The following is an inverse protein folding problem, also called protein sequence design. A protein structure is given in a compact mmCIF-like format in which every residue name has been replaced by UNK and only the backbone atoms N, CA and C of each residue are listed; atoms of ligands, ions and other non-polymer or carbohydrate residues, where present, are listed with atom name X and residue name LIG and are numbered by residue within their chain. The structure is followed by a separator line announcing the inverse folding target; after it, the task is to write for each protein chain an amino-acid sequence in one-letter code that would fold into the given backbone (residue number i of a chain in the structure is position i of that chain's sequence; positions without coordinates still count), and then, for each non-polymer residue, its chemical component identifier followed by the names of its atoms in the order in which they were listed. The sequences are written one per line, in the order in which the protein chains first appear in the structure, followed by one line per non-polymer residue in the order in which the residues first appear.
data_IF_202313516763
#
_entry.id   IF_202313516763
#
_cell.length_a   1.000
_cell.length_b   1.000
_cell.length_c   1.000
_cell.angle_alpha   90.00
_cell.angle_beta   90.00
_cell.angle_gamma   90.00
#
_symmetry.space_group_name_H-M   'P 1'
#
loop_
_entity.id
_entity.type
_entity.pdbx_description
1 polymer ?
#
# COMPACT_ATOMS: atom_id res chain seq x y z
N UNK A 1 -34.21 33.41 48.94
CA UNK A 1 -33.56 32.04 47.91
C UNK A 1 -32.53 32.46 47.70
N UNK A 2 -32.06 31.25 47.91
CA UNK A 2 -30.58 31.30 48.06
C UNK A 2 -29.97 30.12 47.07
N UNK A 3 -29.32 30.95 46.29
CA UNK A 3 -28.67 29.66 45.14
C UNK A 3 -27.12 29.66 45.67
N UNK A 4 -27.69 27.52 45.90
CA UNK A 4 -26.18 26.64 46.10
C UNK A 4 -25.15 26.78 45.11
N UNK A 5 -24.40 27.41 45.14
CA UNK A 5 -23.14 26.89 44.20
C UNK A 5 -22.91 25.31 44.04
N UNK A 6 -23.25 24.75 42.74
CA UNK A 6 -22.80 23.35 42.32
C UNK A 6 -21.41 22.94 42.74
N UNK A 7 -20.89 22.30 43.88
CA UNK A 7 -19.69 21.73 43.84
C UNK A 7 -19.05 20.90 42.25
N UNK A 8 -17.89 21.00 42.12
CA UNK A 8 -17.54 20.53 40.60
C UNK A 8 -16.77 19.09 41.39
N UNK A 9 -17.24 17.99 40.59
CA UNK A 9 -16.87 16.91 41.70
C UNK A 9 -15.16 16.45 41.11
N UNK A 10 -14.27 16.72 41.78
CA UNK A 10 -12.90 17.40 41.70
C UNK A 10 -12.17 15.64 41.58
N UNK A 11 -12.93 14.39 41.81
CA UNK A 11 -12.91 13.35 42.11
C UNK A 11 -13.87 11.96 40.47
N UNK A 12 -13.74 13.11 39.77
CA UNK A 12 -14.32 12.11 37.96
C UNK A 12 -13.25 11.43 37.90
N UNK A 13 -13.32 10.11 37.41
CA UNK A 13 -12.19 9.35 36.99
C UNK A 13 -12.04 9.73 35.29
N UNK A 14 -11.21 9.90 35.17
CA UNK A 14 -10.91 10.27 33.49
C UNK A 14 -11.85 9.22 32.94
N UNK A 15 -12.68 9.10 32.01
CA UNK A 15 -13.83 8.29 31.44
C UNK A 15 -12.38 7.47 30.09
N UNK A 16 -12.79 5.65 30.54
CA UNK A 16 -11.79 5.51 29.74
C UNK A 16 -12.41 5.87 27.85
N UNK A 17 -10.75 6.51 28.05
CA UNK A 17 -10.63 6.61 26.70
C UNK A 17 -10.83 5.68 25.77
N UNK A 18 -12.18 5.90 24.85
CA UNK A 18 -12.77 5.14 23.88
C UNK A 18 -11.66 4.47 22.78
N UNK A 19 -11.30 3.21 22.90
CA UNK A 19 -10.55 2.54 22.01
C UNK A 19 -11.04 2.64 20.71
N UNK A 20 -10.70 3.51 19.99
CA UNK A 20 -10.80 4.09 18.99
C UNK A 20 -10.11 2.47 18.11
N UNK A 21 -10.85 1.99 17.45
CA UNK A 21 -10.55 0.74 16.71
C UNK A 21 -9.55 1.36 15.61
N UNK A 22 -8.36 0.67 16.42
CA UNK A 22 -7.54 0.93 15.23
C UNK A 22 -6.85 0.34 14.30
N UNK A 23 -7.45 1.14 13.09
CA UNK A 23 -7.07 0.98 11.95
C UNK A 23 -5.50 0.02 11.50
N UNK A 24 -5.65 -1.40 11.43
CA UNK A 24 -4.29 -1.65 10.61
C UNK A 24 -4.01 -1.37 9.06
N UNK A 25 -3.14 -0.77 8.77
CA UNK A 25 -2.88 -0.51 7.51
C UNK A 25 -2.07 -2.11 6.81
N UNK A 26 -2.23 -2.02 5.70
CA UNK A 26 -1.93 -3.05 4.79
C UNK A 26 -1.14 -2.55 3.71
N UNK A 27 0.22 -2.97 3.61
CA UNK A 27 1.14 -2.20 2.50
C UNK A 27 2.13 -3.59 2.06
N UNK A 28 2.14 -3.42 0.81
CA UNK A 28 2.88 -4.29 -0.24
C UNK A 28 3.66 -3.50 -0.89
N UNK A 29 5.28 -3.58 -0.66
CA UNK A 29 6.37 -2.87 -0.93
C UNK A 29 7.19 -3.44 -2.11
N UNK A 30 7.62 -2.65 -2.96
CA UNK A 30 8.66 -3.28 -4.29
C UNK A 30 9.12 -1.97 -4.38
N UNK A 31 11.07 -2.32 -4.55
CA UNK A 31 11.46 -1.36 -5.54
C UNK A 31 12.76 -1.96 -6.47
N UNK A 32 13.18 -1.24 -7.56
CA UNK A 32 14.06 -2.07 -8.61
C UNK A 32 14.67 -1.15 -9.11
N UNK A 33 15.66 -1.27 -9.73
CA UNK A 33 16.41 -0.43 -10.54
C UNK A 33 16.76 -1.37 -11.56
N UNK A 34 16.99 -0.61 -12.97
CA UNK A 34 17.67 -1.35 -14.06
C UNK A 34 18.96 -0.89 -14.36
N UNK A 35 19.74 -1.55 -14.14
CA UNK A 35 21.91 -1.37 -13.70
C UNK A 35 21.34 -1.50 -12.31
N UNK A 36 22.62 -1.35 -12.13
CA UNK A 36 23.09 -1.21 -10.51
C UNK A 36 24.32 -0.44 -9.93
N UNK A 37 24.16 0.43 -10.02
CA UNK A 37 23.23 1.57 -10.06
C UNK A 37 22.61 1.33 -11.54
N UNK A 38 21.19 2.09 -11.48
CA UNK A 38 20.33 2.33 -12.40
C UNK A 38 19.37 2.99 -12.83
N UNK A 39 18.51 3.34 -13.58
CA UNK A 39 16.84 3.87 -13.69
C UNK A 39 16.16 3.38 -13.03
N UNK A 40 16.01 3.55 -11.08
CA UNK A 40 15.59 3.18 -10.22
C UNK A 40 14.18 3.47 -9.91
N UNK A 41 12.93 2.97 -9.05
CA UNK A 41 11.75 3.29 -8.92
C UNK A 41 11.42 2.05 -7.93
N UNK A 42 9.83 3.07 -7.01
CA UNK A 42 9.20 2.15 -6.16
C UNK A 42 7.64 2.08 -6.38
N UNK A 43 6.81 0.88 -5.75
CA UNK A 43 5.52 0.73 -6.23
C UNK A 43 5.50 0.50 -4.59
N UNK A 44 3.95 1.03 -4.00
CA UNK A 44 3.65 0.32 -2.86
C UNK A 44 1.77 0.63 -3.04
N UNK A 45 1.26 -0.68 -2.94
CA UNK A 45 -0.05 -0.69 -2.98
C UNK A 45 -0.61 -0.67 -1.47
N UNK A 46 -1.47 0.04 -1.00
CA UNK A 46 -2.03 0.59 0.51
C UNK A 46 -3.54 -0.02 0.19
N UNK A 47 -3.65 -1.28 1.37
CA UNK A 47 -4.90 -1.92 1.34
C UNK A 47 -5.40 -1.94 2.90
N UNK A 48 -6.37 -2.15 2.82
CA UNK A 48 -7.11 -2.36 4.78
C UNK A 48 -7.02 -3.46 5.18
N UNK A 49 -7.54 -4.05 5.98
CA UNK A 49 -7.29 -5.06 7.10
C UNK A 49 -8.17 -6.01 6.29
N UNK A 50 -8.72 -6.04 5.16
CA UNK A 50 -9.72 -6.51 4.54
C UNK A 50 -9.35 -6.93 3.40
N UNK A 51 -7.83 -6.71 2.56
CA UNK A 51 -7.27 -6.67 1.97
C UNK A 51 -7.95 -5.54 0.32
N UNK A 52 -9.18 -4.74 0.77
CA UNK A 52 -9.24 -3.87 -0.27
C UNK A 52 -8.11 -2.92 -0.41
N UNK A 53 -7.83 -2.56 -1.57
CA UNK A 53 -7.23 -1.60 -1.78
C UNK A 53 -7.72 0.37 -1.47
N UNK A 54 -6.81 0.56 -0.68
CA UNK A 54 -6.90 2.23 -0.40
C UNK A 54 -6.48 3.13 -0.92
N UNK A 55 -5.23 2.74 -1.57
CA UNK A 55 -4.87 4.08 -2.29
C UNK A 55 -2.99 3.13 -2.81
N UNK A 56 -1.98 3.67 -3.95
CA UNK A 56 -0.84 3.21 -4.33
C UNK A 56 -0.10 4.71 -4.67
N UNK A 57 1.26 4.12 -4.17
CA UNK A 57 2.26 4.84 -4.29
C UNK A 57 3.53 4.42 -5.26
N UNK A 58 4.08 5.29 -6.21
CA UNK A 58 4.91 4.81 -7.24
C UNK A 58 5.90 6.24 -7.46
N UNK A 59 6.96 6.05 -7.84
CA UNK A 59 7.92 6.93 -7.82
C UNK A 59 9.25 6.76 -8.60
N UNK A 60 9.78 7.70 -9.50
CA UNK A 60 11.19 7.49 -10.03
C UNK A 60 12.36 8.40 -9.50
N UNK A 61 13.26 7.76 -9.34
CA UNK A 61 13.86 8.14 -8.02
C UNK A 61 16.05 8.49 -8.87
N UNK A 62 15.71 8.61 -9.92
CA UNK A 62 16.78 8.27 -10.94
C UNK A 62 17.64 7.52 -11.10
N UNK A 63 19.00 7.42 -10.97
CA UNK A 63 19.73 6.26 -10.94
C UNK A 63 20.02 6.19 -9.78
N UNK A 64 19.97 4.73 -9.06
CA UNK A 64 19.86 4.25 -7.59
C UNK A 64 20.22 2.93 -7.68
N UNK A 65 20.65 2.24 -6.94
CA UNK A 65 20.52 1.05 -6.70
C UNK A 65 19.33 0.19 -6.23
N UNK A 66 19.23 -0.75 -6.25
CA UNK A 66 17.94 -1.59 -5.88
C UNK A 66 17.77 -1.76 -4.78
N UNK A 67 18.84 -1.74 -4.02
CA UNK A 67 18.30 -1.65 -2.36
C UNK A 67 17.76 -0.50 -1.61
N UNK A 68 18.10 0.80 -2.45
CA UNK A 68 17.75 2.26 -2.41
C UNK A 68 16.74 2.15 -2.50
N UNK A 69 16.11 1.64 -3.99
CA UNK A 69 15.07 1.67 -4.34
C UNK A 69 13.60 1.09 -3.37
N UNK A 70 14.15 -0.46 -2.79
CA UNK A 70 13.18 -1.07 -1.55
C UNK A 70 12.95 -0.52 -0.56
N UNK A 71 14.00 0.33 -0.12
CA UNK A 71 13.86 1.28 1.43
C UNK A 71 13.13 2.52 0.54
N UNK A 72 13.11 3.02 -0.26
CA UNK A 72 12.49 4.31 -0.88
C UNK A 72 11.18 3.90 -0.64
N UNK A 73 10.68 2.55 -1.26
CA UNK A 73 9.09 2.34 -1.24
C UNK A 73 8.84 1.89 0.58
N UNK A 74 9.53 1.82 0.98
CA UNK A 74 9.53 1.15 2.56
C UNK A 74 9.14 2.53 3.39
N UNK A 75 9.92 3.57 2.98
CA UNK A 75 9.86 5.00 3.66
C UNK A 75 8.68 5.65 2.83
N UNK A 76 8.03 5.16 2.01
CA UNK A 76 7.08 6.19 1.24
C UNK A 76 5.95 5.56 2.28
N UNK A 77 5.45 3.83 2.19
CA UNK A 77 4.62 3.71 2.80
C UNK A 77 4.27 3.89 4.54
N UNK A 78 5.69 4.05 5.53
CA UNK A 78 5.87 4.39 6.65
C UNK A 78 5.19 6.05 6.88
N UNK A 79 5.76 6.79 5.80
CA UNK A 79 5.03 8.24 5.85
C UNK A 79 3.77 8.59 5.74
N UNK A 80 2.88 7.30 4.26
CA UNK A 80 1.95 7.38 4.17
C UNK A 80 0.68 7.10 5.64
N UNK A 81 1.05 6.14 6.03
CA UNK A 81 0.59 5.25 7.45
C UNK A 81 0.14 6.15 8.24
N UNK A 82 1.33 7.27 9.04
CA UNK A 82 1.58 8.07 9.46
C UNK A 82 0.45 9.34 9.11
N UNK A 83 0.74 9.80 8.02
CA UNK A 83 0.18 11.42 7.29
C UNK A 83 -0.77 10.50 7.04
N UNK A 84 -1.64 9.70 7.76
CA UNK A 84 -3.10 9.26 7.27
C UNK A 84 -3.66 8.79 8.64
N UNK A 85 -2.44 9.57 9.83
CA UNK A 85 -3.22 8.66 11.32
C UNK A 85 -3.26 7.02 11.49
N UNK A 86 -2.26 6.22 10.65
CA UNK A 86 -2.33 4.80 11.19
C UNK A 86 -1.38 4.60 12.41
N UNK A 87 -1.83 3.99 13.14
CA UNK A 87 -0.91 3.57 14.62
C UNK A 87 -0.75 2.29 14.25
N UNK A 88 -1.06 1.69 13.64
CA UNK A 88 -0.58 -0.19 13.42
C UNK A 88 -0.15 -0.34 11.84
N UNK A 89 0.75 -0.62 11.13
CA UNK A 89 0.89 -1.19 10.38
C UNK A 89 1.62 -2.72 9.93
N UNK A 90 0.97 -3.12 9.01
CA UNK A 90 1.70 -4.66 8.10
C UNK A 90 2.19 -4.62 6.86
N UNK A 91 4.03 -4.08 7.06
CA UNK A 91 4.71 -4.40 5.59
C UNK A 91 4.59 -6.06 5.10
N UNK A 92 4.52 -5.78 3.76
CA UNK A 92 4.73 -6.72 3.02
C UNK A 92 6.22 -6.79 2.07
N UNK A 93 6.64 -7.46 1.79
CA UNK A 93 8.21 -7.49 0.51
C UNK A 93 8.87 -8.29 0.26
N UNK A 94 8.48 -8.45 -0.94
CA UNK A 94 9.37 -10.04 -2.03
C UNK A 94 10.92 -9.95 -1.50
N UNK A 95 11.27 -8.94 -0.70
CA UNK A 95 13.22 -8.57 0.03
C UNK A 95 13.61 -8.83 0.47
N UNK A 96 13.95 -10.36 0.85
CA UNK A 96 14.26 -11.21 1.53
C UNK A 96 15.31 -10.15 2.62
N UNK A 97 16.29 -9.24 1.78
CA UNK A 97 17.25 -8.66 2.55
C UNK A 97 16.21 -7.52 3.58
N UNK A 98 15.96 -6.69 2.66
CA UNK A 98 15.12 -5.66 3.24
C UNK A 98 14.49 -6.03 4.30
N UNK A 99 13.97 -7.28 4.32
CA UNK A 99 12.89 -7.91 5.80
C UNK A 99 14.04 -8.52 6.48
N UNK A 100 14.90 -8.73 6.33
CA UNK A 100 15.92 -8.90 7.23
C UNK A 100 16.62 -8.34 8.23
N UNK A 101 17.27 -7.43 7.26
CA UNK A 101 17.67 -6.12 7.56
C UNK A 101 16.25 -5.30 8.89
N UNK A 102 15.53 -4.62 8.47
CA UNK A 102 14.55 -4.09 9.21
C UNK A 102 14.28 -4.98 10.45
N UNK A 103 14.06 -6.58 10.84
CA UNK A 103 14.26 -7.16 11.63
C UNK A 103 15.50 -7.19 12.16
N UNK A 104 16.20 -6.90 11.92
CA UNK A 104 18.03 -6.81 12.66
C UNK A 104 18.49 -8.22 12.71
N UNK A 105 18.18 -8.97 11.64
CA UNK A 105 18.35 -10.17 11.65
C UNK A 105 19.93 -10.20 10.71
N UNK A 106 20.33 -8.90 9.98
CA UNK A 106 20.94 -8.99 8.84
C UNK A 106 21.91 -7.20 9.21
N UNK A 107 22.86 -7.02 9.27
CA UNK A 107 23.53 -6.02 9.61
C UNK A 107 23.80 -4.84 8.11
N UNK A 108 23.26 -3.76 7.85
CA UNK A 108 23.21 -2.92 6.92
C UNK A 108 24.81 -2.57 6.77
N UNK A 109 25.21 -2.67 5.80
CA UNK A 109 26.69 -2.27 5.86
C UNK A 109 27.19 -1.41 4.89
N UNK A 110 26.21 -0.60 3.90
CA UNK A 110 26.25 0.18 2.62
C UNK A 110 26.12 1.35 3.01
N UNK A 111 27.07 2.50 3.03
CA UNK A 111 27.45 3.59 3.49
C UNK A 111 25.78 4.39 3.09
N UNK A 112 25.44 4.34 1.92
CA UNK A 112 24.54 4.81 1.16
C UNK A 112 23.21 4.49 1.62
N UNK A 113 23.04 3.27 2.55
CA UNK A 113 22.17 2.54 2.82
C UNK A 113 21.73 2.81 4.57
N UNK A 114 22.55 3.15 4.86
CA UNK A 114 22.54 3.76 6.67
C UNK A 114 22.25 4.82 6.68
N UNK A 115 21.92 5.76 6.18
CA UNK A 115 21.14 7.10 6.18
C UNK A 115 19.26 6.36 6.02
N UNK A 116 19.01 6.00 4.60
CA UNK A 116 17.44 5.51 4.51
C UNK A 116 17.15 4.47 5.91
N UNK A 117 18.03 3.51 6.09
CA UNK A 117 18.01 2.58 7.37
C UNK A 117 17.51 3.25 8.77
N UNK A 118 18.35 4.26 8.97
CA UNK A 118 18.08 4.95 9.90
C UNK A 118 16.46 5.88 10.29
N UNK A 119 16.54 6.48 8.83
CA UNK A 119 15.23 7.01 8.84
C UNK A 119 13.77 6.06 8.72
N UNK A 120 14.25 5.00 8.22
CA UNK A 120 12.67 3.83 8.45
C UNK A 120 12.88 3.28 10.06
N UNK A 121 14.05 3.21 10.41
CA UNK A 121 13.79 2.78 11.71
C UNK A 121 13.55 4.26 12.79
N UNK A 122 13.76 5.37 12.43
CA UNK A 122 12.89 6.43 13.06
C UNK A 122 11.21 6.45 12.91
N UNK A 123 11.07 6.57 11.79
CA UNK A 123 9.32 5.96 11.47
C UNK A 123 8.64 4.95 12.28
N UNK A 124 9.07 3.65 12.11
CA UNK A 124 9.13 2.65 12.61
C UNK A 124 8.58 2.69 14.18
N UNK A 125 9.20 3.61 14.89
CA UNK A 125 9.58 3.89 16.21
C UNK A 125 8.12 5.09 16.59
N UNK A 126 7.35 5.52 15.44
CA UNK A 126 6.26 6.67 15.75
C UNK A 126 4.84 5.69 15.83
N UNK A 127 5.13 4.53 14.84
CA UNK A 127 3.83 3.43 15.04
C UNK A 127 3.85 2.82 16.72
N UNK A 128 2.68 2.29 16.75
CA UNK A 128 2.90 1.50 18.36
C UNK A 128 2.18 -0.20 17.62
N UNK A 129 2.29 -0.45 16.53
CA UNK A 129 2.25 -1.95 15.91
C UNK A 129 2.96 -1.47 14.76
N UNK A 130 4.08 -2.22 14.41
CA UNK A 130 4.70 -2.64 13.41
C UNK A 130 5.13 -3.73 12.75
N UNK A 131 4.69 -4.59 12.08
CA UNK A 131 5.16 -5.77 11.76
C UNK A 131 5.61 -5.78 10.20
N UNK A 132 6.82 -6.72 9.24
CA UNK A 132 6.77 -6.70 8.49
C UNK A 132 7.19 -8.40 8.31
N UNK A 133 6.89 -8.58 6.86
CA UNK A 133 7.02 -10.33 6.07
C UNK A 133 7.86 -10.18 5.01
N UNK A 134 8.51 -10.84 4.45
CA UNK A 134 8.53 -11.54 3.50
C UNK A 134 7.24 -12.59 2.71
N UNK A 135 7.11 -12.31 1.12
CA UNK A 135 5.93 -12.93 0.70
C UNK A 135 6.73 -13.40 -0.21
N UNK A 136 6.52 -14.02 -1.26
CA UNK A 136 6.70 -14.67 -3.10
C UNK A 136 6.32 -13.45 -3.64
N UNK A 137 7.30 -13.23 -4.75
CA UNK A 137 7.02 -12.45 -5.53
C UNK A 137 5.58 -12.75 -6.78
N UNK A 138 5.19 -13.81 -6.30
CA UNK A 138 3.86 -13.61 -6.70
C UNK A 138 2.63 -13.00 -6.26
N UNK A 139 3.14 -12.74 -4.56
CA UNK A 139 2.08 -12.06 -4.37
C UNK A 139 2.37 -10.92 -4.14
N UNK A 140 3.58 -10.20 -4.68
CA UNK A 140 4.17 -8.54 -5.08
C UNK A 140 4.13 -8.26 -6.13
N UNK A 141 3.16 -8.95 -7.39
CA UNK A 141 3.11 -8.48 -8.57
C UNK A 141 2.84 -7.04 -8.59
N UNK A 142 1.90 -6.64 -8.10
CA UNK A 142 1.19 -4.86 -8.39
C UNK A 142 2.09 -4.12 -7.55
N UNK A 143 2.73 -4.15 -6.43
CA UNK A 143 3.97 -3.15 -6.44
C UNK A 143 4.95 -3.21 -7.21
N UNK A 144 5.62 -4.60 -7.84
CA UNK A 144 6.47 -4.85 -8.82
C UNK A 144 6.09 -4.14 -9.93
N UNK A 145 4.88 -4.05 -10.44
CA UNK A 145 4.45 -3.37 -11.47
C UNK A 145 4.47 -1.76 -11.69
N UNK A 146 4.22 -1.30 -10.25
CA UNK A 146 3.69 0.04 -9.76
C UNK A 146 5.45 1.04 -9.99
N UNK A 147 6.20 -0.27 -9.85
CA UNK A 147 8.13 0.42 -9.45
C UNK A 147 8.36 0.17 -10.97
N UNK A 148 8.05 -0.40 -11.97
CA UNK A 148 8.03 -0.93 -13.27
C UNK A 148 7.57 0.31 -13.86
N UNK A 149 6.18 1.04 -14.00
CA UNK A 149 5.79 1.96 -14.26
C UNK A 149 6.25 3.37 -14.19
N UNK A 150 6.76 3.46 -12.74
CA UNK A 150 7.41 4.67 -11.73
C UNK A 150 9.02 4.93 -13.26
N UNK A 151 9.85 3.80 -13.32
CA UNK A 151 11.00 3.79 -14.06
C UNK A 151 10.86 3.71 -15.61
N UNK A 152 9.67 3.69 -16.05
CA UNK A 152 9.62 3.97 -17.88
C UNK A 152 8.65 5.33 -17.75
N UNK A 153 8.00 5.86 -16.68
CA UNK A 153 7.53 6.97 -17.38
C UNK A 153 8.92 7.93 -16.36
N UNK A 154 9.74 8.01 -15.88
CA UNK A 154 11.28 8.61 -15.37
C UNK A 154 12.39 8.52 -16.73
N UNK A 155 11.95 7.47 -17.14
CA UNK A 155 12.85 7.50 -18.52
C UNK A 155 12.31 8.02 -19.87
N UNK A 156 10.92 8.67 -19.75
CA UNK A 156 10.27 9.09 -20.90
C UNK A 156 9.73 8.17 -21.84
N UNK A 157 9.69 6.86 -21.26
CA UNK A 157 8.76 5.39 -22.06
C UNK A 157 7.72 5.87 -22.31
N UNK A 158 6.83 5.24 -23.06
CA UNK A 158 5.53 5.18 -23.45
C UNK A 158 5.01 4.51 -22.86
N UNK A 159 4.41 4.48 -21.74
CA UNK A 159 3.72 2.94 -21.15
C UNK A 159 2.33 3.12 -21.56
N UNK A 160 2.68 1.69 -22.39
CA UNK A 160 0.50 1.96 -22.99
C UNK A 160 0.23 1.13 -22.38
N UNK A 161 0.71 1.30 -21.05
CA UNK A 161 -0.70 0.22 -20.18
C UNK A 161 -1.45 1.35 -19.76
N UNK A 162 -2.89 1.52 -20.05
CA UNK A 162 -4.15 1.90 -19.20
C UNK A 162 -4.23 0.70 -17.74
N UNK A 163 -4.79 1.56 -16.96
CA UNK A 163 -4.59 0.57 -15.58
C UNK A 163 -4.86 -0.48 -15.65
N UNK A 164 -4.65 -2.15 -15.54
CA UNK A 164 -5.65 -2.97 -15.35
C UNK A 164 -6.92 -3.15 -15.09
N UNK A 165 -7.82 -2.71 -16.42
CA UNK A 165 -9.48 -3.19 -16.63
C UNK A 165 -9.65 -3.82 -14.97
N UNK A 166 -10.23 -3.91 -14.12
CA UNK A 166 -10.73 -4.74 -12.77
C UNK A 166 -10.90 -5.88 -13.85
N UNK A 167 -10.56 -6.99 -13.42
CA UNK A 167 -10.39 -8.33 -14.40
C UNK A 167 -12.19 -8.10 -14.91
N UNK A 168 -12.40 -8.21 -16.24
CA UNK A 168 -13.73 -8.31 -16.92
C UNK A 168 -13.75 -9.38 -16.37
N UNK A 169 -14.83 -10.16 -15.72
CA UNK A 169 -15.61 -11.34 -15.57
C UNK A 169 -16.32 -11.04 -16.73
N UNK A 170 -16.17 -11.66 -18.10
CA UNK A 170 -16.74 -12.03 -18.77
C UNK A 170 -18.28 -13.27 -18.69
N UNK A 171 -19.27 -11.78 -18.36
CA UNK A 171 -20.52 -12.62 -18.43
C UNK A 171 -20.89 -12.86 -19.58
N UNK A 172 -21.41 -14.02 -20.06
CA UNK A 172 -22.16 -14.61 -20.98
C UNK A 172 -23.80 -14.59 -21.00
N UNK A 173 -24.33 -13.37 -22.40
CA UNK A 173 -25.23 -13.61 -22.02
C UNK A 173 -26.17 -13.27 -23.83
N UNK A 174 -27.50 -13.18 -24.01
CA UNK A 174 -28.46 -12.70 -24.88
C UNK A 174 -28.83 -11.33 -25.02
N UNK A 175 -29.21 -10.79 -26.32
CA UNK A 175 -30.47 -9.61 -26.11
C UNK A 175 -31.55 -10.33 -26.53
N UNK A 176 -32.80 -9.90 -25.90
CA UNK A 176 -34.42 -10.26 -26.33
C UNK A 176 -34.70 -8.94 -25.64
N UNK A 177 -35.56 -8.66 -26.88
CA UNK A 177 -36.47 -7.49 -26.62
C UNK A 177 -35.60 -6.34 -26.21
N UNK A 178 -34.10 -5.87 -26.57
CA UNK A 178 -33.74 -4.70 -26.23
C UNK A 178 -33.22 -4.81 -24.93
N UNK A 179 -33.11 -6.00 -23.95
CA UNK A 179 -33.00 -6.14 -22.93
C UNK A 179 -31.79 -7.35 -22.65
N UNK A 180 -30.75 -7.05 -21.62
CA UNK A 180 -29.44 -7.89 -21.76
C UNK A 180 -30.13 -9.31 -20.92
N UNK A 181 -30.25 -10.64 -20.98
CA UNK A 181 -30.63 -11.67 -20.15
C UNK A 181 -28.79 -12.02 -20.09
N UNK A 182 -28.48 -12.40 -18.65
CA UNK A 182 -26.92 -12.63 -18.23
C UNK A 182 -27.29 -14.16 -18.50
N UNK A 183 -26.88 -15.27 -18.87
CA UNK A 183 -26.29 -16.79 -18.92
C UNK A 183 -25.60 -16.79 -17.68
N UNK A 184 -25.99 -17.20 -16.25
CA UNK A 184 -24.92 -17.74 -15.02
C UNK A 184 -24.23 -16.72 -14.36
N UNK A 185 -25.23 -16.45 -13.09
CA UNK A 185 -24.92 -15.42 -12.29
C UNK A 185 -25.44 -13.94 -11.76
N UNK A 186 -25.21 -13.68 -11.18
CA UNK A 186 -25.88 -12.15 -10.60
C UNK A 186 -24.65 -11.05 -10.52
N UNK A 187 -24.88 -10.05 -11.79
CA UNK A 187 -23.79 -8.77 -11.04
C UNK A 187 -24.61 -8.03 -9.64
N UNK A 188 -23.19 -7.51 -8.86
CA UNK A 188 -23.89 -6.84 -7.93
C UNK A 188 -24.38 -5.20 -8.51
N UNK A 189 -24.99 -4.93 -7.75
CA UNK A 189 -25.81 -3.60 -7.60
C UNK A 189 -25.18 -2.61 -7.70
N UNK A 190 -25.01 -1.78 -9.09
CA UNK A 190 -24.69 -0.47 -9.44
C UNK A 190 -23.10 -1.23 -10.22
N UNK A 191 -23.04 -2.19 -10.66
CA UNK A 191 -21.98 -2.47 -11.97
C UNK A 191 -22.15 -2.49 -13.23
N UNK A 192 -21.17 -1.71 -13.32
CA UNK A 192 -20.83 -0.74 -14.67
C UNK A 192 -20.87 -2.23 -15.47
N UNK A 193 -21.49 -2.44 -16.92
CA UNK A 193 -21.08 -3.72 -17.68
C UNK A 193 -21.16 -2.68 -19.15
N UNK A 194 -20.11 -3.19 -20.38
CA UNK A 194 -20.09 -3.39 -21.25
C UNK A 194 -20.47 -4.14 -22.22
N UNK A 195 -21.52 -4.22 -23.44
CA UNK A 195 -21.89 -5.30 -23.81
C UNK A 195 -21.12 -5.41 -25.52
N UNK A 196 -20.46 -6.15 -25.40
CA UNK A 196 -19.70 -6.65 -26.71
C UNK A 196 -20.31 -7.97 -27.51
N UNK A 197 -21.08 -8.05 -28.59
CA UNK A 197 -21.46 -8.88 -29.77
C UNK A 197 -20.45 -9.77 -29.96
N UNK A 198 -20.68 -10.83 -30.30
CA UNK A 198 -19.88 -12.03 -30.65
C UNK A 198 -20.41 -11.81 -31.98
N UNK A 199 -19.52 -12.08 -33.19
CA UNK A 199 -20.18 -12.15 -34.69
C UNK A 199 -19.98 -13.94 -34.46
#
# INVERSE_FOLDING_TARGET
MTDKPKTRDMFAAPEPEEEQDEKTLVVNVDGGARGNPGPAGYGVVVEDESGKRIDSLSEYLGAQTNNFAEYSGLLAALEYGLKHGYRSIKVRSDSELLVKQIKGEYKVRSEALIAIYGEAKDLIRKYKSFQIRHVYREQNREADRLANLAMDKGMGRKTSESPPEPESKEVVGYVRDGVVHFLGGSLPEGSKVVVRLKK
#
